data_IF_559774498598
#
_entry.id   IF_559774498598
#
_cell.length_a   1.000
_cell.length_b   1.000
_cell.length_c   1.000
_cell.angle_alpha   90.00
_cell.angle_beta   90.00
_cell.angle_gamma   90.00
#
_symmetry.space_group_name_H-M   'P 1'
#
loop_
_entity.id
_entity.type
_entity.pdbx_description
1 polymer ?
#
# COMPACT_ATOMS: atom_id res chain seq x y z
N UNK A 1 22.17 -45.45 -23.54
CA UNK A 1 21.53 -43.58 -23.64
C UNK A 1 22.26 -43.39 -25.24
N UNK A 2 21.25 -43.09 -25.61
CA UNK A 2 21.95 -42.93 -27.38
C UNK A 2 22.17 -41.68 -26.91
N UNK A 3 23.19 -41.11 -28.16
CA UNK A 3 23.21 -39.82 -28.88
C UNK A 3 22.00 -38.66 -29.23
N UNK A 4 20.78 -38.76 -29.03
CA UNK A 4 19.84 -38.42 -29.38
C UNK A 4 18.86 -38.36 -27.71
N UNK A 5 18.87 -39.12 -27.17
CA UNK A 5 18.37 -39.27 -25.88
C UNK A 5 19.10 -38.20 -24.84
N UNK A 6 20.57 -37.83 -24.48
CA UNK A 6 21.04 -37.18 -24.04
C UNK A 6 20.70 -35.54 -24.39
N UNK A 7 20.46 -35.18 -25.90
CA UNK A 7 20.37 -34.12 -26.65
C UNK A 7 19.26 -33.65 -26.08
N UNK A 8 17.91 -34.46 -26.08
CA UNK A 8 16.95 -33.95 -25.62
C UNK A 8 16.66 -33.85 -24.26
N UNK A 9 17.52 -34.65 -23.31
CA UNK A 9 17.53 -34.41 -21.75
C UNK A 9 18.30 -33.35 -21.33
N UNK A 10 19.42 -32.61 -22.13
CA UNK A 10 19.94 -31.70 -22.18
C UNK A 10 18.95 -30.27 -22.41
N UNK A 11 17.85 -30.09 -23.58
CA UNK A 11 17.13 -29.45 -23.84
C UNK A 11 15.97 -29.29 -23.25
N UNK A 12 15.52 -30.63 -22.60
CA UNK A 12 14.12 -30.15 -21.51
C UNK A 12 15.00 -29.62 -20.20
N UNK A 13 15.87 -29.72 -19.75
CA UNK A 13 16.51 -29.01 -18.60
C UNK A 13 16.89 -27.41 -19.02
N UNK A 14 16.90 -27.43 -19.92
CA UNK A 14 17.57 -25.80 -20.54
C UNK A 14 16.08 -25.22 -20.35
N UNK A 15 15.18 -25.65 -21.48
CA UNK A 15 14.16 -25.03 -20.99
C UNK A 15 13.36 -24.80 -19.45
N UNK A 16 13.37 -25.87 -18.64
CA UNK A 16 12.65 -25.86 -17.48
C UNK A 16 13.66 -24.72 -16.48
N UNK A 17 15.20 -24.90 -16.81
CA UNK A 17 15.85 -23.56 -16.29
C UNK A 17 15.37 -22.11 -16.77
N UNK A 18 14.96 -22.21 -18.11
CA UNK A 18 14.39 -20.76 -18.37
C UNK A 18 13.25 -20.74 -18.22
N UNK A 19 12.25 -21.32 -17.92
CA UNK A 19 10.95 -21.39 -17.59
C UNK A 19 10.80 -20.93 -15.84
N UNK A 20 11.85 -21.55 -15.07
CA UNK A 20 12.08 -21.03 -13.34
C UNK A 20 12.60 -19.50 -13.60
N UNK A 21 13.78 -19.29 -13.79
CA UNK A 21 14.35 -17.67 -14.10
C UNK A 21 12.98 -17.12 -14.80
N UNK A 22 12.22 -17.12 -15.50
CA UNK A 22 11.29 -16.62 -16.17
C UNK A 22 10.18 -16.46 -15.29
N UNK A 23 9.91 -17.23 -14.13
CA UNK A 23 9.11 -17.55 -13.11
C UNK A 23 9.50 -16.54 -11.90
N UNK A 24 10.73 -16.46 -11.63
CA UNK A 24 11.31 -15.85 -11.02
C UNK A 24 11.47 -14.34 -11.47
N UNK A 25 11.83 -14.17 -12.26
CA UNK A 25 11.62 -12.75 -12.64
C UNK A 25 10.17 -11.97 -12.56
N UNK A 26 9.32 -12.87 -12.97
CA UNK A 26 8.04 -12.09 -12.97
C UNK A 26 7.69 -12.28 -11.62
N UNK A 27 7.90 -13.00 -10.62
CA UNK A 27 7.18 -12.79 -9.46
C UNK A 27 8.32 -11.47 -8.72
N UNK A 28 9.64 -11.19 -9.12
CA UNK A 28 9.84 -10.09 -8.46
C UNK A 28 9.46 -9.14 -9.15
N UNK A 29 9.16 -9.15 -10.40
CA UNK A 29 8.76 -7.51 -10.93
C UNK A 29 7.06 -7.78 -10.29
N UNK A 30 6.73 -8.67 -9.80
CA UNK A 30 5.12 -8.30 -9.42
C UNK A 30 5.51 -8.04 -7.77
N UNK A 31 6.22 -8.63 -7.78
CA UNK A 31 6.30 -8.00 -5.52
C UNK A 31 6.89 -6.81 -5.81
N UNK A 32 7.94 -6.03 -6.83
CA UNK A 32 7.85 -4.78 -6.66
C UNK A 32 7.15 -4.08 -7.12
N UNK A 33 5.79 -4.03 -7.76
CA UNK A 33 4.45 -3.41 -8.26
C UNK A 33 4.00 -3.32 -7.17
N UNK A 34 3.69 -4.75 -5.92
CA UNK A 34 2.87 -4.71 -4.97
C UNK A 34 3.62 -2.94 -4.16
N UNK A 35 4.85 -3.16 -3.45
CA UNK A 35 5.60 -2.37 -2.66
C UNK A 35 5.43 -1.01 -3.02
N UNK A 36 5.23 -0.95 -4.42
CA UNK A 36 5.27 0.65 -4.65
C UNK A 36 3.36 1.04 -4.88
N UNK A 37 2.77 -0.37 -4.89
CA UNK A 37 1.22 0.38 -4.84
C UNK A 37 0.54 0.67 -3.34
N UNK A 38 1.33 0.31 -2.58
CA UNK A 38 0.96 0.60 -0.70
C UNK A 38 2.17 2.02 -0.63
N UNK A 39 3.15 1.85 -1.23
CA UNK A 39 4.24 3.48 -0.96
C UNK A 39 2.94 4.26 -1.82
N UNK A 40 2.71 4.17 -2.76
CA UNK A 40 1.64 5.26 -3.72
C UNK A 40 0.50 5.49 -3.27
N UNK A 41 -0.29 4.50 -2.27
CA UNK A 41 -1.62 4.75 -1.39
C UNK A 41 -0.87 5.75 -0.01
N UNK A 42 -0.43 5.45 0.31
CA UNK A 42 0.79 6.48 1.69
C UNK A 42 0.76 8.11 0.88
N UNK A 43 1.61 7.74 0.06
CA UNK A 43 1.27 9.22 -0.58
C UNK A 43 0.47 10.10 -0.94
N UNK A 44 -0.39 8.84 -1.47
CA UNK A 44 -2.23 9.10 -2.14
C UNK A 44 -2.69 9.97 -0.37
N UNK A 45 -2.82 9.43 0.45
CA UNK A 45 -3.31 9.87 1.72
C UNK A 45 -2.82 11.44 1.73
N UNK A 46 -1.63 11.48 1.91
CA UNK A 46 -1.17 12.67 2.28
C UNK A 46 -1.72 13.84 1.52
N UNK A 47 -1.64 13.77 -0.03
CA UNK A 47 -2.22 14.57 -1.03
C UNK A 47 -2.94 14.81 -0.62
N UNK A 48 -4.07 13.93 -0.38
CA UNK A 48 -5.53 14.58 -0.67
C UNK A 48 -6.03 14.94 1.07
N UNK A 49 -5.19 14.65 2.12
CA UNK A 49 -5.28 15.48 3.53
C UNK A 49 -4.99 16.82 2.84
N UNK A 50 -3.75 17.05 2.42
CA UNK A 50 -3.10 18.51 1.82
C UNK A 50 -4.59 19.62 0.96
N UNK A 51 -4.97 18.33 0.48
CA UNK A 51 -6.08 19.21 -0.22
C UNK A 51 -7.47 19.71 0.62
N UNK A 52 -7.83 18.62 1.38
CA UNK A 52 -8.96 18.48 2.95
C UNK A 52 -8.70 19.52 3.48
N UNK A 53 -7.66 20.17 4.14
CA UNK A 53 -6.64 21.05 4.76
C UNK A 53 -7.31 22.41 3.72
N UNK A 54 -6.94 22.34 3.14
CA UNK A 54 -7.17 23.74 2.12
C UNK A 54 -8.71 24.15 1.55
N UNK A 55 -9.70 22.98 1.53
CA UNK A 55 -10.59 23.01 1.85
C UNK A 55 -11.68 23.48 2.86
N UNK A 56 -10.96 23.22 3.76
CA UNK A 56 -11.52 23.54 5.28
C UNK A 56 -11.17 25.18 5.71
N UNK A 57 -10.54 25.54 5.14
CA UNK A 57 -9.51 27.41 5.23
C UNK A 57 -10.20 27.79 4.14
N UNK A 58 -10.60 27.36 3.41
CA UNK A 58 -11.55 27.97 2.28
C UNK A 58 -12.97 28.44 2.25
N UNK A 59 -13.03 27.38 3.30
CA UNK A 59 -14.85 27.29 3.79
C UNK A 59 -15.61 26.41 2.60
N UNK A 60 -14.83 25.51 1.37
CA UNK A 60 -15.67 24.93 0.34
C UNK A 60 -16.13 23.36 0.77
N UNK A 61 -17.14 23.70 1.61
CA UNK A 61 -17.87 22.33 2.02
C UNK A 61 -18.35 21.05 0.84
N UNK A 62 -17.89 21.17 -0.74
CA UNK A 62 -17.89 19.82 -1.64
C UNK A 62 -16.96 19.59 -1.40
N UNK A 63 -15.74 20.52 -1.73
CA UNK A 63 -14.33 19.97 -1.95
C UNK A 63 -13.56 19.26 -0.51
N UNK A 64 -14.27 20.07 0.56
CA UNK A 64 -13.64 19.18 1.82
C UNK A 64 -14.30 18.08 1.81
N UNK A 65 -15.20 17.54 2.15
CA UNK A 65 -16.45 16.43 1.57
C UNK A 65 -15.84 14.99 0.66
N UNK A 66 -15.59 16.27 -0.42
CA UNK A 66 -14.59 14.86 -1.65
C UNK A 66 -13.20 14.43 -1.29
N UNK A 67 -12.54 15.46 -0.83
CA UNK A 67 -11.01 14.84 -0.17
C UNK A 67 -11.19 14.20 0.83
N UNK A 68 -11.64 14.30 1.89
CA UNK A 68 -12.04 13.49 3.65
C UNK A 68 -12.32 11.76 2.70
N UNK A 69 -13.64 11.99 1.55
CA UNK A 69 -13.54 10.72 1.35
C UNK A 69 -12.52 9.42 0.34
N UNK A 70 -11.98 10.35 -0.29
CA UNK A 70 -10.62 10.01 -1.03
C UNK A 70 -9.90 9.41 -0.57
N UNK A 71 -9.06 10.16 0.63
CA UNK A 71 -8.16 9.69 2.13
C UNK A 71 -8.87 8.67 2.51
N UNK A 72 -10.42 8.71 2.87
CA UNK A 72 -10.59 7.41 3.39
C UNK A 72 -11.14 6.18 2.54
N UNK A 73 -11.49 6.45 1.36
CA UNK A 73 -11.13 4.65 0.44
C UNK A 73 -9.94 4.40 0.41
N UNK A 74 -8.49 4.67 0.77
CA UNK A 74 -7.48 3.99 0.65
C UNK A 74 -7.31 3.62 2.00
N UNK A 75 -7.71 4.54 3.28
CA UNK A 75 -7.57 3.23 4.51
C UNK A 75 -8.57 1.95 4.52
N UNK A 76 -9.41 2.30 3.91
CA UNK A 76 -10.49 1.35 3.57
C UNK A 76 -9.92 -0.01 2.88
N UNK A 77 -9.40 0.54 1.51
CA UNK A 77 -8.63 -0.05 0.35
C UNK A 77 -7.24 -0.92 1.54
N UNK A 78 -6.64 -0.18 1.75
CA UNK A 78 -5.33 -0.83 2.87
C UNK A 78 -6.15 -2.15 3.39
N UNK A 79 -7.23 -1.76 4.52
CA UNK A 79 -7.64 -2.48 5.66
C UNK A 79 -7.87 -3.80 4.64
N UNK A 80 -8.49 -3.86 3.46
CA UNK A 80 -9.11 -4.72 2.91
C UNK A 80 -8.04 -5.56 2.72
N UNK A 81 -6.68 -5.05 2.55
CA UNK A 81 -5.62 -6.05 1.67
C UNK A 81 -4.94 -6.49 3.05
N UNK A 82 -5.43 -6.29 4.13
CA UNK A 82 -4.83 -6.89 5.16
C UNK A 82 -5.07 -8.62 5.21
N UNK A 83 -3.82 -9.51 5.21
CA UNK A 83 -4.35 -10.64 5.28
C UNK A 83 -4.40 -11.20 7.02
N UNK A 84 -5.52 -11.02 7.26
CA UNK A 84 -6.40 -11.57 8.66
C UNK A 84 -5.98 -12.71 8.99
N UNK A 85 -5.89 -13.51 7.99
CA UNK A 85 -5.72 -15.13 8.47
C UNK A 85 -4.45 -16.10 8.61
N UNK A 86 -3.20 -14.75 8.49
CA UNK A 86 -2.11 -15.19 8.89
C UNK A 86 -1.65 -15.60 10.63
N UNK A 87 -1.23 -15.78 11.05
CA UNK A 87 -1.12 -15.79 12.57
C UNK A 87 -0.36 -14.70 13.00
N UNK A 88 -0.12 -13.58 12.37
CA UNK A 88 0.59 -11.93 12.25
C UNK A 88 -0.11 -11.33 13.39
N UNK A 89 0.21 -10.46 14.19
CA UNK A 89 0.01 -9.20 15.12
C UNK A 89 -0.21 -8.29 14.52
N UNK A 90 0.58 -8.18 13.30
CA UNK A 90 0.90 -6.76 12.69
C UNK A 90 -0.35 -6.44 12.15
N UNK A 91 -1.30 -7.60 10.94
CA UNK A 91 -2.75 -7.19 10.62
C UNK A 91 -3.81 -6.71 12.01
N UNK A 92 -3.53 -6.97 12.55
CA UNK A 92 -4.99 -6.44 13.84
C UNK A 92 -4.31 -5.33 13.80
N UNK A 93 -3.13 -5.33 14.54
CA UNK A 93 -2.53 -3.47 14.78
C UNK A 93 -2.52 -2.82 13.59
N UNK A 94 -2.51 -2.90 12.42
CA UNK A 94 -2.48 -2.07 11.15
C UNK A 94 -4.53 -1.37 10.87
N UNK A 95 -5.11 -2.92 10.87
CA UNK A 95 -6.22 -2.61 10.97
C UNK A 95 -7.27 -1.69 12.27
N UNK A 96 -6.29 -1.69 13.36
CA UNK A 96 -6.94 -0.74 14.30
C UNK A 96 -6.30 0.42 14.13
N UNK A 97 -4.88 0.77 13.61
CA UNK A 97 -4.48 2.43 13.25
C UNK A 97 -5.40 2.63 12.17
N UNK A 98 -5.56 2.18 11.35
CA UNK A 98 -6.40 2.54 10.15
C UNK A 98 -7.79 2.91 10.55
N UNK A 99 -8.55 2.23 11.32
CA UNK A 99 -9.74 2.44 11.52
C UNK A 99 -9.79 3.69 12.97
N UNK A 100 -8.38 4.38 13.34
CA UNK A 100 -8.67 5.21 14.20
C UNK A 100 -8.75 6.57 12.96
N UNK A 101 -7.66 6.43 12.16
CA UNK A 101 -7.60 7.53 11.39
C UNK A 101 -8.84 7.59 10.22
N UNK A 102 -8.95 6.99 10.17
CA UNK A 102 -10.78 6.98 9.45
C UNK A 102 -11.61 7.56 10.42
N UNK A 103 -12.14 7.33 11.88
CA UNK A 103 -12.56 8.09 12.90
C UNK A 103 -12.04 9.67 12.87
N UNK A 104 -10.70 9.65 12.57
CA UNK A 104 -10.18 11.63 12.84
C UNK A 104 -10.50 12.16 11.49
N UNK A 105 -10.52 11.30 10.42
CA UNK A 105 -10.90 12.11 9.12
C UNK A 105 -12.72 12.58 9.00
N UNK A 106 -13.51 11.57 9.69
CA UNK A 106 -14.83 11.41 9.75
C UNK A 106 -15.01 12.77 10.46
N UNK A 107 -14.11 12.82 11.60
CA UNK A 107 -14.36 14.33 12.75
C UNK A 107 -13.56 15.39 12.35
N UNK A 108 -12.37 15.28 11.67
CA UNK A 108 -12.29 16.50 10.74
C UNK A 108 -13.02 17.11 10.09
N UNK A 109 -13.55 15.59 9.46
CA UNK A 109 -14.80 16.74 8.13
C UNK A 109 -16.20 17.34 8.63
N UNK A 110 -16.44 16.38 9.98
CA UNK A 110 -17.76 16.95 10.48
C UNK A 110 -17.09 18.24 11.15
N UNK A 111 -16.21 18.72 12.04
CA UNK A 111 -16.04 19.72 12.83
C UNK A 111 -15.38 20.72 12.23
N UNK A 112 -14.84 20.51 10.98
CA UNK A 112 -13.87 21.36 10.29
C UNK A 112 -12.45 21.27 10.86
N UNK A 113 -12.13 19.87 11.79
CA UNK A 113 -10.83 20.48 12.45
C UNK A 113 -9.49 20.05 11.78
N UNK A 114 -8.68 20.59 11.42
CA UNK A 114 -7.52 20.83 10.94
C UNK A 114 -6.58 19.99 11.51
N UNK A 115 -6.61 19.73 12.98
CA UNK A 115 -5.32 19.24 13.63
C UNK A 115 -5.57 17.61 13.59
N UNK A 116 -7.08 17.13 14.03
CA UNK A 116 -7.26 16.15 13.39
C UNK A 116 -6.56 15.22 12.08
N UNK A 117 -6.72 16.29 10.97
CA UNK A 117 -6.10 15.67 9.68
C UNK A 117 -4.10 16.07 10.12
N UNK A 118 -4.04 16.82 10.55
CA UNK A 118 -2.20 16.56 10.69
C UNK A 118 -2.11 15.64 12.04
N UNK A 119 -2.96 15.33 12.71
CA UNK A 119 -2.25 13.72 13.50
C UNK A 119 -2.35 12.94 12.70
N UNK A 120 -3.24 12.43 11.18
CA UNK A 120 -3.38 11.33 10.72
C UNK A 120 -2.48 11.48 9.43
N UNK A 121 -1.73 12.79 9.43
CA UNK A 121 -0.89 13.22 8.53
C UNK A 121 0.21 12.30 9.40
N UNK A 122 0.38 12.85 10.45
CA UNK A 122 1.60 12.05 11.33
C UNK A 122 1.81 10.81 11.06
N UNK A 123 0.80 9.81 11.14
CA UNK A 123 0.66 8.55 11.24
C UNK A 123 1.11 8.27 10.11
N UNK A 124 0.67 8.50 9.04
CA UNK A 124 1.25 8.44 7.33
C UNK A 124 2.58 8.31 6.98
N UNK A 125 2.62 9.33 7.33
CA UNK A 125 4.27 9.78 7.15
C UNK A 125 5.14 8.60 8.48
N UNK A 126 5.09 8.20 9.10
CA UNK A 126 5.70 7.08 10.17
C UNK A 126 5.27 5.69 9.06
N UNK A 127 4.44 5.30 8.63
CA UNK A 127 3.84 4.47 7.81
C UNK A 127 5.19 4.31 6.72
N UNK A 128 4.64 5.45 5.73
CA UNK A 128 5.80 5.61 4.63
C UNK A 128 6.78 5.67 4.55
N UNK A 129 7.42 6.02 5.60
CA UNK A 129 8.87 6.05 6.00
C UNK A 129 9.45 4.42 6.58
N UNK A 130 8.60 3.46 7.37
CA UNK A 130 8.30 2.58 7.84
C UNK A 130 8.44 1.49 6.45
N UNK A 131 7.55 1.81 6.05
CA UNK A 131 7.68 0.86 4.70
C UNK A 131 8.30 1.16 3.63
N UNK A 132 9.24 2.41 3.52
CA UNK A 132 10.30 2.42 2.54
C UNK A 132 11.67 1.73 3.22
N UNK A 133 11.68 1.71 4.24
CA UNK A 133 13.00 1.03 5.16
C UNK A 133 12.04 -0.42 4.46
N UNK A 134 11.47 -1.14 4.93
CA UNK A 134 11.43 -2.62 4.75
C UNK A 134 11.69 -2.59 3.33
N UNK A 135 11.09 -2.03 2.30
CA UNK A 135 11.35 -1.86 0.81
C UNK A 135 12.79 -2.32 0.27
N UNK A 136 13.39 -1.16 1.20
CA UNK A 136 15.07 -1.39 0.43
C UNK A 136 15.38 -2.40 0.85
N UNK A 137 14.91 -3.16 2.28
CA UNK A 137 15.22 -4.46 2.99
C UNK A 137 15.77 -5.51 1.68
N UNK A 138 14.43 -5.54 1.19
CA UNK A 138 13.95 -6.59 0.10
C UNK A 138 14.78 -6.61 -1.23
N UNK A 139 15.72 -5.29 -1.47
CA UNK A 139 16.52 -5.31 -2.67
C UNK A 139 17.47 -5.55 -2.84
#
# INVERSE_FOLDING_TARGET
MTTEELLKQQQATDEENNSAVQAYKRNNLHIESKIKLVEALYEGILRFNSNLIKAIEENDVEAKVEWANKSSSIFIELMNALDMDSEGTIAQYLQGLYSQQLQYLFEANRDNDIEKVELVNKVVRGLLEAWREVAFEQK
#
